data_IF_232846251771
#
_entry.id   IF_232846251771
#
_cell.length_a   1.000
_cell.length_b   1.000
_cell.length_c   1.000
_cell.angle_alpha   90.00
_cell.angle_beta   90.00
_cell.angle_gamma   90.00
#
_symmetry.space_group_name_H-M   'P 1'
#
loop_
_entity.id
_entity.type
_entity.pdbx_description
1 polymer ?
#
# COMPACT_ATOMS: atom_id res chain seq x y z
N UNK A 1 -4.53 12.02 8.00
CA UNK A 1 -3.36 11.54 8.44
C UNK A 1 -2.25 11.52 7.53
N UNK A 2 -0.96 12.24 7.62
CA UNK A 2 -0.21 12.08 7.40
C UNK A 2 1.45 11.60 7.38
N UNK A 3 2.16 11.06 6.73
CA UNK A 3 3.11 9.88 6.76
C UNK A 3 4.25 10.39 5.80
N UNK A 4 5.36 10.25 6.11
CA UNK A 4 6.60 11.00 5.79
C UNK A 4 7.10 8.88 4.83
N UNK A 5 5.90 9.05 3.79
CA UNK A 5 6.81 7.96 2.79
C UNK A 5 6.25 7.81 1.86
N UNK A 6 7.10 7.63 0.87
CA UNK A 6 6.80 7.87 -0.64
C UNK A 6 6.65 7.07 -1.87
N UNK A 7 6.51 7.24 -2.59
CA UNK A 7 6.05 6.14 -3.94
C UNK A 7 7.55 5.70 -3.99
N UNK A 8 7.42 4.06 -4.37
CA UNK A 8 9.01 3.92 -4.80
C UNK A 8 9.50 3.68 -6.45
N UNK A 9 8.19 4.27 -7.07
CA UNK A 9 8.27 4.72 -8.39
C UNK A 9 7.37 5.07 -9.26
N UNK A 10 8.08 6.17 -10.10
CA UNK A 10 7.23 7.31 -10.36
C UNK A 10 5.73 6.83 -11.29
N UNK A 11 6.32 5.50 -12.14
CA UNK A 11 5.03 4.40 -12.41
C UNK A 11 3.40 4.52 -12.02
N UNK A 12 3.25 4.75 -10.64
CA UNK A 12 2.35 4.34 -9.73
C UNK A 12 1.58 5.95 -9.78
N UNK A 13 2.47 6.92 -10.37
CA UNK A 13 1.67 8.65 -10.57
C UNK A 13 0.66 8.32 -11.26
N UNK A 14 -0.95 9.01 -10.77
CA UNK A 14 -2.05 8.88 -11.75
C UNK A 14 -2.28 10.17 -12.26
N UNK A 15 -1.58 11.53 -11.33
CA UNK A 15 -1.37 12.90 -11.45
C UNK A 15 -0.30 13.35 -12.34
N UNK A 16 -0.06 13.12 -13.28
CA UNK A 16 1.37 13.59 -13.87
C UNK A 16 1.86 15.02 -13.34
N UNK A 17 0.65 16.15 -13.74
CA UNK A 17 1.39 17.79 -13.06
C UNK A 17 1.30 17.63 -11.67
N UNK A 18 0.88 17.14 -10.68
CA UNK A 18 1.01 17.02 -9.38
C UNK A 18 2.48 16.20 -9.53
N UNK A 19 1.98 15.17 -10.07
CA UNK A 19 3.65 14.10 -9.36
C UNK A 19 2.95 13.29 -7.95
N UNK A 20 1.86 13.13 -7.90
CA UNK A 20 0.77 12.35 -7.40
C UNK A 20 0.10 10.80 -7.51
N UNK A 21 0.66 10.16 -7.24
CA UNK A 21 0.13 8.77 -7.25
C UNK A 21 -1.56 9.26 -6.15
N UNK A 22 -2.89 9.44 -7.00
CA UNK A 22 -4.33 9.18 -6.19
C UNK A 22 -4.95 7.66 -6.03
N UNK A 23 -4.91 7.45 -4.75
CA UNK A 23 -5.83 6.19 -4.67
C UNK A 23 -7.61 6.27 -4.40
N UNK A 24 -8.30 6.60 -4.73
CA UNK A 24 -9.61 6.42 -4.32
C UNK A 24 -10.34 5.12 -3.51
N UNK A 25 -10.81 5.17 -2.14
CA UNK A 25 -10.95 3.32 -1.16
C UNK A 25 -9.81 2.29 -1.04
N UNK A 26 -8.47 3.02 -0.76
CA UNK A 26 -7.61 2.15 -0.74
C UNK A 26 -7.79 1.30 0.07
N UNK A 27 -7.87 -0.16 -0.38
CA UNK A 27 -7.10 -1.14 0.89
C UNK A 27 -5.55 -1.22 1.25
N UNK A 28 -5.42 -0.91 2.17
CA UNK A 28 -3.81 -0.93 3.11
C UNK A 28 -3.17 -2.37 3.42
N UNK A 29 -2.25 -2.68 2.47
CA UNK A 29 -0.88 -4.03 3.28
C UNK A 29 -0.39 -3.31 4.37
N UNK A 30 -0.48 -3.78 4.95
CA UNK A 30 0.59 -3.08 5.76
C UNK A 30 1.68 -4.37 6.63
N UNK A 31 2.82 -4.46 5.81
CA UNK A 31 3.68 -5.76 6.31
C UNK A 31 4.89 -4.65 6.77
N UNK A 32 5.07 -5.83 8.03
CA UNK A 32 6.27 -5.84 8.30
C UNK A 32 7.49 -6.64 8.58
N UNK A 33 8.31 -6.54 6.89
CA UNK A 33 9.30 -7.25 6.82
C UNK A 33 9.39 -6.45 4.84
N UNK A 34 10.39 -7.57 4.16
CA UNK A 34 10.18 -7.24 2.89
C UNK A 34 9.41 -7.82 1.69
N UNK A 35 8.68 -7.46 0.94
CA UNK A 35 8.47 -8.11 -0.32
C UNK A 35 9.01 -8.42 -1.63
N UNK A 36 9.43 -8.94 -2.10
CA UNK A 36 10.25 -9.55 -2.46
C UNK A 36 9.94 -10.41 -3.94
N UNK A 37 8.86 -11.23 -3.77
CA UNK A 37 8.32 -11.98 -4.55
C UNK A 37 6.80 -12.04 -5.08
N UNK A 38 6.62 -12.35 -6.50
CA UNK A 38 5.12 -11.81 -6.79
C UNK A 38 4.28 -12.93 -5.86
N UNK A 39 4.79 -14.14 -5.68
CA UNK A 39 3.85 -14.90 -5.43
C UNK A 39 3.56 -15.10 -3.96
N UNK A 40 4.03 -13.82 -3.05
CA UNK A 40 3.41 -13.71 -1.59
C UNK A 40 2.14 -13.01 -2.10
N UNK A 41 2.18 -11.81 -2.86
CA UNK A 41 1.18 -10.87 -3.21
C UNK A 41 -0.15 -11.46 -4.32
N UNK A 42 -0.17 -12.25 -4.96
CA UNK A 42 -0.94 -12.84 -6.28
C UNK A 42 -2.26 -13.29 -5.45
N UNK A 43 -2.67 -13.60 -4.65
CA UNK A 43 -3.62 -14.04 -3.56
C UNK A 43 -4.76 -12.19 -3.22
N UNK A 44 -3.49 -11.80 -2.60
CA UNK A 44 -4.01 -9.79 -2.11
C UNK A 44 -4.63 -9.06 -3.50
N UNK A 45 -3.61 -9.04 -4.38
CA UNK A 45 -4.07 -8.33 -5.70
C UNK A 45 -5.29 -8.76 -6.16
N UNK A 46 -5.63 -9.91 -6.54
CA UNK A 46 -6.69 -11.21 -6.73
C UNK A 46 -7.67 -10.56 -6.31
N UNK A 47 -7.57 -10.31 -4.83
CA UNK A 47 -9.15 -9.64 -4.14
C UNK A 47 -9.09 -9.00 -4.28
N UNK A 48 -8.26 -8.12 -3.56
CA UNK A 48 -8.36 -6.55 -4.27
C UNK A 48 -8.70 -5.88 -5.71
N UNK A 49 -8.43 -6.90 -6.39
CA UNK A 49 -8.62 -6.46 -7.80
C UNK A 49 -10.27 -6.55 -8.21
N UNK A 50 -10.56 -8.05 -7.65
CA UNK A 50 -11.85 -8.06 -8.12
C UNK A 50 -12.84 -7.39 -6.91
N UNK A 51 -12.26 -6.78 -6.22
CA UNK A 51 -13.63 -5.70 -5.45
C UNK A 51 -13.59 -4.41 -5.34
N UNK A 52 -13.04 -4.12 -7.25
CA UNK A 52 -12.87 -2.84 -7.12
C UNK A 52 -12.14 -1.62 -6.63
N UNK A 53 -11.52 -1.82 -5.80
CA UNK A 53 -10.61 -1.27 -4.89
C UNK A 53 -9.39 -0.71 -4.93
N UNK A 54 -8.60 -0.07 -5.09
CA UNK A 54 -7.30 0.55 -5.44
C UNK A 54 -6.47 -0.19 -3.83
N UNK A 55 -5.25 -0.26 -4.33
CA UNK A 55 -4.15 -1.40 -3.31
C UNK A 55 -2.98 0.06 -2.54
N UNK A 56 -2.91 0.22 -1.58
CA UNK A 56 -1.60 0.57 -1.15
C UNK A 56 -0.91 0.10 -0.18
N UNK A 57 0.30 -0.25 -0.98
CA UNK A 57 1.45 -1.31 0.08
C UNK A 57 1.99 -0.75 1.24
N UNK A 58 2.05 -1.06 1.90
CA UNK A 58 3.24 -0.06 2.80
C UNK A 58 4.07 -1.09 3.56
N UNK A 59 5.33 -1.38 3.28
CA UNK A 59 6.28 -2.43 4.03
C UNK A 59 7.76 -1.52 4.07
N UNK A 60 8.59 -2.44 4.88
CA UNK A 60 10.09 -2.41 5.32
C UNK A 60 10.83 -2.11 3.63
N UNK A 61 10.30 -2.98 2.57
CA UNK A 61 10.95 -2.84 1.45
C UNK A 61 9.96 -3.37 0.32
N UNK A 62 9.77 -3.25 -0.60
CA UNK A 62 9.12 -3.42 -1.69
C UNK A 62 10.56 -3.79 -2.91
N UNK A 63 10.55 -4.64 -3.23
CA UNK A 63 11.37 -4.65 -4.30
C UNK A 63 11.14 -6.22 -5.51
N UNK A 64 12.11 -6.26 -6.44
CA UNK A 64 12.05 -6.99 -7.28
C UNK A 64 10.81 -7.85 -8.11
N UNK A 65 10.57 -8.84 -8.07
CA UNK A 65 9.09 -9.56 -8.51
C UNK A 65 7.88 -9.12 -8.01
N UNK A 66 7.63 -8.17 -6.50
CA UNK A 66 6.80 -7.66 -6.12
C UNK A 66 6.73 -6.32 -6.75
N UNK A 67 7.83 -5.68 -6.29
CA UNK A 67 7.58 -4.81 -7.16
C UNK A 67 7.18 -4.29 -8.72
N UNK A 68 7.85 -5.21 -9.25
CA UNK A 68 7.60 -5.06 -10.66
C UNK A 68 6.25 -5.11 -11.33
N UNK A 69 5.19 -6.71 -10.03
CA UNK A 69 4.16 -6.82 -10.28
C UNK A 69 3.12 -6.04 -10.15
N UNK A 70 3.02 -5.38 -9.02
CA UNK A 70 2.98 -4.06 -8.92
C UNK A 70 2.53 -3.04 -10.06
N UNK A 71 3.81 -2.55 -10.59
CA UNK A 71 3.71 -1.56 -11.60
C UNK A 71 2.98 -2.36 -12.96
N UNK A 72 3.48 -3.84 -13.40
CA UNK A 72 2.35 -4.85 -14.70
C UNK A 72 1.20 -3.96 -14.37
N UNK A 73 0.57 -4.36 -13.17
CA UNK A 73 -0.72 -4.42 -12.80
C UNK A 73 -1.43 -2.91 -12.94
N UNK A 74 -0.59 -2.23 -12.42
CA UNK A 74 -0.91 -0.59 -12.45
C UNK A 74 -1.11 0.23 -14.26
N UNK A 75 0.04 -0.07 -15.30
CA UNK A 75 -0.15 -0.24 -16.23
C UNK A 75 -1.16 -0.41 -16.80
N UNK A 76 -1.25 -2.12 -16.91
CA UNK A 76 -2.51 -2.57 -17.94
C UNK A 76 -3.59 -1.99 -17.05
N UNK A 77 -3.50 -1.16 -16.12
CA UNK A 77 -5.23 -0.71 -15.62
C UNK A 77 -6.24 -2.15 -15.01
N UNK A 78 -5.48 -3.57 -14.58
CA UNK A 78 -6.37 -4.17 -14.21
C UNK A 78 -6.50 -4.02 -12.31
N UNK A 79 -5.24 -3.44 -11.70
CA UNK A 79 -5.19 -2.70 -10.26
C UNK A 79 -4.77 -1.30 -10.07
N UNK A 80 -5.69 -0.50 -9.52
CA UNK A 80 -5.05 0.65 -9.01
C UNK A 80 -4.21 0.54 -8.07
N UNK A 81 -2.97 0.43 -8.16
CA UNK A 81 -1.89 0.68 -6.77
C UNK A 81 -0.62 1.17 -6.72
N UNK A 82 -0.07 1.78 -5.75
CA UNK A 82 0.61 2.13 -5.21
C UNK A 82 1.62 1.19 -4.11
N UNK A 83 3.07 1.62 -4.25
CA UNK A 83 3.81 0.66 -3.40
C UNK A 83 4.43 2.06 -2.10
N UNK A 84 4.71 1.95 -1.18
CA UNK A 84 5.20 3.27 -0.41
C UNK A 84 6.51 2.32 0.57
N UNK A 85 7.39 3.46 0.83
CA UNK A 85 8.70 2.95 1.65
C UNK A 85 8.16 4.12 3.11
N UNK A 86 7.81 3.97 4.39
CA UNK A 86 8.32 4.97 5.49
C UNK A 86 9.78 5.54 5.30
N UNK A 87 9.97 6.84 5.63
CA UNK A 87 11.29 7.70 5.76
C UNK A 87 11.78 7.36 7.16
N UNK A 88 12.96 7.46 7.67
CA UNK A 88 14.01 7.47 8.42
C UNK A 88 14.36 6.38 9.40
N UNK A 89 14.72 6.44 10.39
CA UNK A 89 15.11 5.33 10.68
C UNK A 89 14.25 4.39 11.56
N UNK A 90 14.48 2.79 12.11
CA UNK A 90 13.31 1.68 12.56
C UNK A 90 12.63 2.33 13.07
N UNK A 91 12.72 3.27 14.51
CA UNK A 91 11.78 3.50 15.36
C UNK A 91 10.82 4.43 14.86
N UNK A 92 11.20 5.57 14.12
CA UNK A 92 10.67 6.37 13.52
C UNK A 92 9.97 5.52 12.23
N UNK A 93 10.10 4.64 11.41
CA UNK A 93 9.39 4.12 10.52
C UNK A 93 8.54 2.83 11.29
N UNK A 94 8.65 2.45 12.33
CA UNK A 94 7.84 1.56 13.06
C UNK A 94 6.89 2.15 13.72
N UNK A 95 6.98 3.26 14.26
CA UNK A 95 5.77 4.86 14.61
C UNK A 95 4.67 4.38 13.34
N UNK A 96 5.26 5.07 12.49
CA UNK A 96 4.41 5.29 11.31
C UNK A 96 3.90 3.79 10.72
N UNK A 97 4.76 2.69 10.91
CA UNK A 97 3.43 1.61 10.95
C UNK A 97 2.62 1.69 12.03
N UNK A 98 2.48 1.85 12.94
CA UNK A 98 1.23 1.52 13.85
C UNK A 98 0.18 2.88 13.78
N UNK A 99 0.86 3.61 13.50
CA UNK A 99 -0.55 5.13 13.32
C UNK A 99 -1.23 4.63 12.24
N UNK A 100 -0.59 3.73 11.59
CA UNK A 100 -0.99 2.94 10.09
C UNK A 100 -2.24 2.46 10.35
N UNK A 101 -1.83 1.48 10.93
CA UNK A 101 -2.71 0.44 11.61
C UNK A 101 -3.40 0.95 12.31
N UNK A 102 -3.78 1.52 13.15
CA UNK A 102 -4.16 2.07 13.85
C UNK A 102 -5.30 2.66 13.08
N UNK A 103 -5.03 4.09 12.44
CA UNK A 103 -5.75 4.58 11.45
C UNK A 103 -6.57 3.88 10.22
N UNK A 104 -6.34 3.18 9.77
CA UNK A 104 -6.83 2.21 8.64
C UNK A 104 -7.49 0.88 9.19
N UNK A 105 -7.33 0.32 10.67
CA UNK A 105 -7.78 -1.00 10.69
C UNK A 105 -7.43 -1.58 9.90
N UNK A 106 -6.29 -2.03 9.61
CA UNK A 106 -5.14 -3.01 8.91
C UNK A 106 -4.50 -3.75 9.85
N UNK A 107 -4.78 -5.49 9.06
CA UNK A 107 -3.93 -5.98 10.84
C UNK A 107 -2.51 -6.12 9.53
N UNK A 108 -1.71 -5.46 10.77
CA UNK A 108 -0.19 -5.66 10.49
C UNK A 108 0.36 -6.92 10.13
N UNK A 109 1.25 -7.46 9.14
CA UNK A 109 1.60 -8.98 9.67
C UNK A 109 2.68 -8.56 8.29
N UNK A 110 3.36 -10.05 8.61
CA UNK A 110 4.37 -10.66 8.21
C UNK A 110 5.33 -11.05 6.87
N UNK A 111 5.95 -11.16 6.30
CA UNK A 111 6.36 -11.23 4.73
C UNK A 111 5.55 -12.54 4.12
N UNK A 112 5.69 -13.29 5.12
CA UNK A 112 5.44 -15.10 5.28
C UNK A 112 3.34 -15.02 5.12
N UNK A 113 2.99 -14.25 5.96
CA UNK A 113 1.24 -14.13 6.33
C UNK A 113 1.18 -13.43 5.54
N UNK A 114 1.67 -12.96 4.35
CA UNK A 114 0.72 -11.89 3.52
C UNK A 114 0.11 -13.11 2.16
N UNK A 115 0.92 -14.02 2.16
CA UNK A 115 -0.11 -15.36 0.82
C UNK A 115 -1.51 -15.40 1.98
N UNK A 116 -1.75 -15.59 2.95
CA UNK A 116 -2.86 -16.14 3.16
C UNK A 116 -4.10 -15.08 4.03
N UNK A 117 -3.67 -13.98 3.93
CA UNK A 117 -4.53 -12.64 3.80
C UNK A 117 -5.62 -12.82 2.96
N UNK A 118 -6.95 -12.28 4.06
CA UNK A 118 -8.61 -12.21 3.15
C UNK A 118 -8.42 -10.49 2.98
N UNK A 119 -9.37 -10.33 2.03
CA UNK A 119 -9.37 -9.09 2.16
C UNK A 119 -9.95 -8.38 3.29
N UNK A 120 -10.65 -8.97 4.38
CA UNK A 120 -10.75 -8.28 5.69
C UNK A 120 -9.93 -7.85 6.32
N UNK A 121 -8.72 -7.95 6.11
CA UNK A 121 -7.72 -8.03 7.21
C UNK A 121 -6.74 -7.27 6.89
N UNK A 122 -7.09 -6.43 5.64
CA UNK A 122 -6.28 -5.30 5.01
C UNK A 122 -7.54 -4.37 5.86
N UNK A 123 -6.70 -3.02 5.89
CA UNK A 123 -7.01 -1.82 6.26
C UNK A 123 -7.61 -0.86 5.02
N UNK A 124 -8.37 -0.08 5.40
CA UNK A 124 -9.10 1.09 4.54
C UNK A 124 -9.35 2.40 4.57
N UNK A 125 -9.50 3.40 3.79
CA UNK A 125 -9.69 5.32 3.71
C UNK A 125 -10.52 5.39 2.57
N UNK A 126 -10.41 6.68 2.63
CA UNK A 126 -11.55 7.04 1.63
C UNK A 126 -10.72 7.57 0.34
N UNK A 127 -9.59 7.78 0.63
CA UNK A 127 -8.51 8.46 -0.54
C UNK A 127 -6.81 8.61 -0.10
N UNK A 128 -6.48 8.22 -0.49
CA UNK A 128 -4.68 7.95 -0.38
C UNK A 128 -4.26 9.32 -1.43
N UNK A 129 -3.15 9.49 -1.08
CA UNK A 129 -2.58 10.97 -1.84
C UNK A 129 -0.53 10.51 -1.53
N UNK A 130 -0.06 9.56 -2.52
CA UNK A 130 1.28 9.74 -2.43
C UNK A 130 2.03 10.40 -3.32
N UNK A 131 2.91 11.18 -2.87
CA UNK A 131 3.91 12.06 -3.36
C UNK A 131 5.26 11.26 -3.50
N UNK A 132 6.41 11.70 -3.72
CA UNK A 132 7.23 11.25 -3.53
C UNK A 132 8.27 11.12 -1.96
N UNK A 133 7.66 11.96 -1.07
CA UNK A 133 8.21 11.85 -0.04
C UNK A 133 6.91 11.62 1.29
N UNK A 134 5.99 11.77 0.69
CA UNK A 134 4.80 12.22 1.45
C UNK A 134 3.80 11.30 1.34
N UNK A 135 2.73 10.71 2.07
CA UNK A 135 1.47 9.78 2.12
C UNK A 135 0.38 10.77 2.36
N UNK A 136 -0.78 10.75 1.78
CA UNK A 136 -1.42 11.68 2.81
C UNK A 136 -2.90 11.07 3.03
N UNK A 137 -3.37 9.97 3.89
CA UNK A 137 -4.74 9.25 4.55
C UNK A 137 -5.55 10.06 4.83
N UNK A 138 -6.76 10.35 3.93
CA UNK A 138 -8.06 10.81 3.91
C UNK A 138 -9.15 9.68 4.21
N UNK A 139 -9.67 10.14 5.43
CA UNK A 139 -11.37 9.19 5.76
C UNK A 139 -10.50 8.10 6.36
N UNK A 140 -10.74 7.65 7.55
CA UNK A 140 -10.22 6.55 8.57
C UNK A 140 -11.10 5.55 8.16
N UNK A 141 -10.66 4.54 7.95
CA UNK A 141 -11.55 3.03 7.88
C UNK A 141 -12.88 3.14 9.05
N UNK A 142 -14.18 2.69 8.23
CA UNK A 142 -15.30 2.25 8.64
C UNK A 142 -15.04 1.09 9.06
N UNK A 143 -14.60 0.90 10.55
CA UNK A 143 -14.68 -0.38 11.30
C UNK A 143 -16.36 -0.65 12.07
N UNK A 144 -17.31 -1.55 10.96
CA UNK A 144 -18.78 -2.07 11.32
C UNK A 144 -19.09 -2.93 11.43
#
# INVERSE_FOLDING_TARGET
MEIAAGYLSPYFITDPARREAKLEGPCFLIVQGKLASARQMLRVLEQVANSGRSLLVVAEEVEGEALATLIVNKIRGSLSCCAVKAAGAKEERDAVIRDLVTVTGAKMVSDEEVASLALDDLGGADRAVVTVNRTQVLGAARLN
#
